data_IF_987537800542
#
_entry.id   IF_987537800542
#
_cell.length_a   1.000
_cell.length_b   1.000
_cell.length_c   1.000
_cell.angle_alpha   90.00
_cell.angle_beta   90.00
_cell.angle_gamma   90.00
#
_symmetry.space_group_name_H-M   'P 1'
#
loop_
_entity.id
_entity.type
_entity.pdbx_description
1 polymer ?
#
# COMPACT_ATOMS: atom_id res chain seq x y z
N UNK A 1 -6.50 -3.94 -44.73
CA UNK A 1 -5.89 -2.68 -43.99
C UNK A 1 -6.72 -2.55 -42.96
N UNK A 2 -8.44 -2.23 -43.09
CA UNK A 2 -9.28 -1.90 -42.18
C UNK A 2 -9.41 -3.29 -41.05
N UNK A 3 -9.31 -4.80 -41.45
CA UNK A 3 -9.38 -6.17 -40.61
C UNK A 3 -8.34 -5.73 -39.75
N UNK A 4 -7.18 -5.28 -39.93
CA UNK A 4 -5.85 -5.06 -38.85
C UNK A 4 -6.00 -4.33 -38.17
N UNK A 5 -6.82 -3.12 -38.31
CA UNK A 5 -6.97 -2.54 -37.37
C UNK A 5 -8.05 -2.37 -36.48
N UNK A 6 -9.45 -2.99 -36.92
CA UNK A 6 -10.14 -3.50 -36.05
C UNK A 6 -10.25 -4.78 -35.20
N UNK A 7 -9.19 -5.67 -35.57
CA UNK A 7 -8.71 -6.70 -34.68
C UNK A 7 -7.72 -6.18 -33.56
N UNK A 8 -7.05 -5.46 -34.06
CA UNK A 8 -6.16 -4.36 -33.04
C UNK A 8 -6.40 -3.75 -31.75
N UNK A 9 -7.50 -3.21 -32.69
CA UNK A 9 -8.75 -2.57 -31.88
C UNK A 9 -9.64 -2.97 -31.06
N UNK A 10 -9.93 -4.19 -31.42
CA UNK A 10 -10.76 -5.33 -30.43
C UNK A 10 -9.70 -5.80 -29.45
N UNK A 11 -8.76 -5.88 -29.72
CA UNK A 11 -7.31 -6.57 -28.80
C UNK A 11 -7.04 -5.66 -27.80
N UNK A 12 -6.97 -3.96 -27.65
CA UNK A 12 -6.93 -4.01 -27.01
C UNK A 12 -7.83 -2.76 -26.18
N UNK A 13 -9.17 -3.29 -26.62
CA UNK A 13 -10.37 -3.30 -25.90
C UNK A 13 -10.85 -4.29 -24.89
N UNK A 14 -10.17 -5.40 -25.34
CA UNK A 14 -10.23 -6.87 -24.60
C UNK A 14 -9.18 -6.70 -23.38
N UNK A 15 -8.35 -6.18 -23.69
CA UNK A 15 -6.99 -5.96 -22.63
C UNK A 15 -7.70 -5.03 -21.63
N UNK A 16 -7.87 -3.55 -22.04
CA UNK A 16 -8.43 -2.82 -21.34
C UNK A 16 -9.41 -3.04 -20.45
N UNK A 17 -11.06 -3.73 -20.76
CA UNK A 17 -11.85 -4.59 -20.43
C UNK A 17 -11.55 -5.71 -19.41
N UNK A 18 -10.30 -6.04 -19.29
CA UNK A 18 -9.93 -7.37 -18.56
C UNK A 18 -8.68 -7.13 -17.48
N UNK A 19 -8.36 -5.84 -17.06
CA UNK A 19 -7.52 -4.89 -15.97
C UNK A 19 -8.53 -5.52 -14.84
N UNK A 20 -7.29 -5.82 -13.90
CA UNK A 20 -8.07 -5.46 -12.30
C UNK A 20 -8.53 -4.34 -11.64
N UNK A 21 -9.44 -4.40 -11.31
CA UNK A 21 -9.56 -2.81 -9.78
C UNK A 21 -9.38 -3.33 -9.14
N UNK A 22 -8.90 -2.90 -8.18
CA UNK A 22 -8.59 -2.80 -6.71
C UNK A 22 -9.14 -1.76 -6.07
N UNK A 23 -9.63 -2.43 -5.13
CA UNK A 23 -10.55 -1.50 -4.17
C UNK A 23 -9.73 -0.64 -2.82
N UNK A 24 -9.23 0.11 -2.91
CA UNK A 24 -7.62 0.83 -2.28
C UNK A 24 -8.10 1.49 -1.13
N UNK A 25 -7.81 1.22 0.13
CA UNK A 25 -7.28 1.86 1.22
C UNK A 25 -6.33 2.95 1.24
N UNK A 26 -6.07 4.01 2.07
CA UNK A 26 -5.42 5.03 1.76
C UNK A 26 -5.42 4.86 3.60
N UNK A 27 -3.68 4.48 4.08
CA UNK A 27 -3.83 4.81 5.32
C UNK A 27 -2.74 5.69 5.90
N UNK A 28 -2.67 6.73 6.71
CA UNK A 28 -1.97 7.71 6.87
C UNK A 28 -1.39 8.08 8.54
N UNK A 29 -0.06 7.92 9.02
CA UNK A 29 -0.21 7.73 10.32
C UNK A 29 0.92 8.98 11.09
N UNK A 30 0.25 9.77 11.74
CA UNK A 30 0.61 10.96 12.43
C UNK A 30 1.55 10.11 13.61
N UNK A 31 2.69 10.17 13.87
CA UNK A 31 3.66 10.00 14.90
C UNK A 31 3.94 11.27 16.01
N UNK A 32 3.59 11.16 17.41
CA UNK A 32 3.58 12.24 17.97
C UNK A 32 4.92 12.28 18.70
N UNK A 33 6.51 11.88 18.34
CA UNK A 33 7.18 11.36 18.91
C UNK A 33 7.88 13.14 18.37
N UNK A 34 8.27 14.03 19.86
CA UNK A 34 8.94 15.02 20.27
C UNK A 34 9.97 15.26 19.92
N UNK A 35 11.10 14.33 19.45
CA UNK A 35 12.23 14.88 18.36
C UNK A 35 12.16 14.44 17.30
N UNK A 36 11.22 14.24 16.50
CA UNK A 36 11.01 14.23 14.89
C UNK A 36 10.64 15.90 14.72
N UNK A 37 11.60 16.29 14.05
CA UNK A 37 12.08 17.84 13.73
C UNK A 37 10.66 18.39 12.95
N UNK A 38 10.30 17.35 11.91
CA UNK A 38 9.04 17.19 10.82
C UNK A 38 8.49 16.19 11.00
N UNK A 39 7.38 16.71 11.83
CA UNK A 39 6.12 16.07 11.37
C UNK A 39 5.47 16.14 10.43
N UNK A 40 5.63 14.70 9.32
CA UNK A 40 4.28 15.35 8.38
C UNK A 40 3.12 15.28 8.05
N UNK A 41 1.71 15.77 7.80
CA UNK A 41 0.73 16.19 8.32
C UNK A 41 0.05 14.68 7.78
N UNK A 42 -1.51 14.34 8.32
CA UNK A 42 -2.10 13.49 7.31
C UNK A 42 -2.29 13.30 6.24
N UNK A 43 -2.67 14.88 5.87
CA UNK A 43 -3.04 15.45 4.87
C UNK A 43 -1.99 15.75 3.97
N UNK A 44 -0.85 15.80 4.13
CA UNK A 44 0.20 15.24 3.03
C UNK A 44 0.34 14.17 2.53
N UNK A 45 0.23 13.42 3.55
CA UNK A 45 0.56 11.97 3.60
C UNK A 45 -0.46 11.08 1.86
N UNK A 46 -1.76 12.21 2.90
CA UNK A 46 -2.72 11.28 1.64
C UNK A 46 -3.23 11.74 0.71
N UNK A 47 -2.45 13.39 0.24
CA UNK A 47 -2.40 14.12 -0.96
C UNK A 47 -1.17 13.62 -1.81
N UNK A 48 -0.37 12.79 -1.97
CA UNK A 48 0.92 12.74 -2.13
C UNK A 48 0.93 10.98 -2.30
N UNK A 49 -0.73 10.07 -2.14
CA UNK A 49 -0.84 8.95 -2.11
C UNK A 49 -2.39 8.73 -3.21
N UNK A 50 -2.71 9.92 -3.21
CA UNK A 50 -4.00 10.44 -4.02
C UNK A 50 -3.30 11.02 -5.42
N UNK A 51 -1.85 11.34 -5.50
CA UNK A 51 -1.25 11.66 -6.80
C UNK A 51 -0.94 10.54 -7.21
N UNK A 52 -0.56 9.36 -6.26
CA UNK A 52 0.16 8.06 -7.12
C UNK A 52 -0.89 7.46 -7.61
N UNK A 53 -2.22 7.28 -6.98
CA UNK A 53 -3.16 6.70 -7.85
C UNK A 53 -3.70 7.38 -8.93
N UNK A 54 -3.65 8.66 -9.12
CA UNK A 54 -4.08 9.70 -10.08
C UNK A 54 -2.82 9.10 -11.29
N UNK A 55 -1.77 9.35 -10.94
CA UNK A 55 -0.47 9.23 -11.98
C UNK A 55 -0.62 7.35 -12.88
N UNK A 56 -1.22 6.87 -11.51
CA UNK A 56 -0.62 5.22 -12.17
C UNK A 56 -1.65 5.21 -12.99
N UNK A 57 -3.36 5.08 -12.88
CA UNK A 57 -4.42 5.35 -13.63
C UNK A 57 -4.52 6.13 -14.85
N UNK A 58 -3.64 7.00 -14.79
CA UNK A 58 -3.31 7.78 -16.18
C UNK A 58 -2.87 7.19 -17.06
N UNK A 59 -1.69 6.07 -16.93
CA UNK A 59 -0.60 5.18 -17.64
C UNK A 59 -1.66 4.11 -18.80
N UNK A 60 -1.65 4.34 -20.02
CA UNK A 60 -1.98 3.83 -20.90
C UNK A 60 -1.83 1.84 -20.90
N UNK A 61 -0.73 1.84 -20.37
CA UNK A 61 -0.07 0.71 -20.04
C UNK A 61 -0.49 0.13 -18.80
N UNK A 62 -0.93 0.46 -17.93
CA UNK A 62 -1.60 -0.26 -16.55
C UNK A 62 -1.97 -1.36 -16.26
N UNK A 63 -1.11 -2.17 -15.83
CA UNK A 63 -2.16 -4.02 -16.12
C UNK A 63 -2.99 -3.50 -14.29
N UNK A 64 -3.46 -3.05 -13.55
CA UNK A 64 -4.03 -2.34 -12.94
C UNK A 64 -4.55 -1.14 -12.50
N UNK A 65 -5.92 -1.09 -12.26
CA UNK A 65 -6.42 0.19 -12.07
C UNK A 65 -6.67 0.64 -10.33
N UNK A 66 -6.96 1.41 -9.64
CA UNK A 66 -6.88 1.45 -8.43
C UNK A 66 -8.29 2.51 -7.89
N UNK A 67 -8.76 2.14 -7.59
CA UNK A 67 -10.58 2.57 -6.83
C UNK A 67 -10.22 3.03 -5.71
N UNK A 68 -9.85 4.34 -5.22
CA UNK A 68 -9.46 4.56 -3.79
C UNK A 68 -11.39 4.49 -3.26
N UNK A 69 -11.04 3.37 -1.72
CA UNK A 69 -12.69 3.27 -1.66
C UNK A 69 -12.55 3.90 -0.01
N UNK A 70 -11.58 3.97 0.59
CA UNK A 70 -11.80 4.95 2.04
C UNK A 70 -10.18 5.50 2.34
N UNK A 71 -10.20 6.31 3.23
CA UNK A 71 -9.19 6.98 3.76
C UNK A 71 -9.03 7.05 5.71
N UNK A 72 -7.83 5.86 6.12
CA UNK A 72 -7.91 5.74 7.15
C UNK A 72 -6.56 5.92 7.94
N UNK A 73 -6.65 7.10 9.08
CA UNK A 73 -6.37 7.65 9.57
C UNK A 73 -5.56 7.35 11.29
N UNK A 74 -4.79 7.26 11.37
CA UNK A 74 -4.65 7.05 13.42
C UNK A 74 -3.54 8.05 13.67
N UNK A 75 -3.55 8.80 14.64
CA UNK A 75 -2.77 9.69 15.68
C UNK A 75 -1.88 8.89 16.88
N UNK A 76 -0.16 8.32 16.42
CA UNK A 76 0.31 7.71 17.11
C UNK A 76 0.80 8.55 18.74
N UNK A 77 -0.05 8.07 19.40
CA UNK A 77 0.68 8.67 21.16
C UNK A 77 2.13 8.01 22.00
N UNK A 78 2.24 9.40 22.13
CA UNK A 78 3.80 8.29 23.00
C UNK A 78 3.29 7.92 24.19
N UNK A 79 3.48 6.72 24.44
CA UNK A 79 2.87 6.13 25.71
C UNK A 79 2.75 4.68 25.40
N UNK A 80 1.76 4.34 26.53
CA UNK A 80 1.50 2.77 26.80
C UNK A 80 0.40 2.46 25.53
N UNK A 81 -0.30 2.92 25.38
CA UNK A 81 -1.56 3.25 24.44
C UNK A 81 -1.54 3.05 22.68
N UNK A 82 -1.53 1.57 22.56
CA UNK A 82 -1.09 1.34 20.87
C UNK A 82 -2.45 0.77 20.38
N UNK A 83 -3.54 1.82 20.82
CA UNK A 83 -4.57 2.35 19.88
C UNK A 83 -4.87 2.85 18.67
N UNK A 84 -4.86 1.65 17.76
CA UNK A 84 -5.23 2.44 15.75
C UNK A 84 -6.95 2.27 15.55
N UNK A 85 -7.49 2.74 15.84
CA UNK A 85 -9.05 2.85 15.34
C UNK A 85 -9.15 2.66 13.95
N UNK A 86 -8.50 3.65 13.36
CA UNK A 86 -8.15 3.64 11.94
C UNK A 86 -7.98 2.13 11.57
N UNK A 87 -6.67 1.90 11.76
CA UNK A 87 -6.30 0.71 11.21
C UNK A 87 -7.31 -0.29 11.48
N UNK A 88 -7.59 -0.57 12.69
CA UNK A 88 -8.97 -1.39 12.94
C UNK A 88 -10.02 -1.77 12.12
N UNK A 89 -10.24 -0.40 11.69
CA UNK A 89 -11.40 -0.34 10.70
C UNK A 89 -11.26 -0.68 9.46
N UNK A 90 -9.78 0.07 9.27
CA UNK A 90 -9.66 -0.78 7.41
C UNK A 90 -9.06 -2.20 7.38
N UNK A 91 -8.86 -2.82 8.55
CA UNK A 91 -8.74 -4.30 8.63
C UNK A 91 -10.56 -4.77 8.67
N UNK A 92 -11.07 -4.24 9.15
CA UNK A 92 -12.70 -4.43 9.52
C UNK A 92 -13.05 -4.89 7.61
N UNK A 93 -12.93 -3.92 7.15
CA UNK A 93 -13.43 -3.54 5.61
C UNK A 93 -12.73 -4.40 4.54
N UNK A 94 -11.15 -4.85 5.44
CA UNK A 94 -10.35 -6.17 4.63
C UNK A 94 -11.17 -7.07 4.97
N UNK A 95 -11.30 -7.44 5.86
CA UNK A 95 -11.73 -8.69 6.25
C UNK A 95 -13.51 -9.12 5.79
N UNK A 96 -14.02 -8.21 5.41
CA UNK A 96 -15.55 -8.27 5.10
C UNK A 96 -15.42 -7.59 3.14
N UNK A 97 -14.08 -7.62 2.53
CA UNK A 97 -13.54 -7.61 1.02
C UNK A 97 -14.45 -6.39 0.70
N UNK A 98 -14.83 -5.51 1.66
CA UNK A 98 -14.87 -3.66 0.75
C UNK A 98 -13.19 -3.55 0.35
N UNK A 99 -12.02 -3.62 1.38
CA UNK A 99 -11.04 -3.32 0.73
C UNK A 99 -9.71 -4.04 0.18
N UNK A 100 -9.40 -4.49 -0.37
CA UNK A 100 -8.19 -5.46 -1.03
C UNK A 100 -6.87 -5.00 -1.63
N UNK A 101 -6.60 -3.78 -0.90
CA UNK A 101 -5.48 -3.25 -2.06
C UNK A 101 -4.95 -1.77 -0.66
N UNK A 102 -4.06 -1.64 0.22
CA UNK A 102 -3.71 -0.76 1.26
C UNK A 102 -2.39 -0.26 0.68
N UNK A 103 -2.48 1.25 0.40
CA UNK A 103 -1.45 2.47 0.16
C UNK A 103 -1.22 3.35 1.16
N UNK A 104 0.17 3.06 1.26
CA UNK A 104 1.18 4.21 2.37
C UNK A 104 1.81 4.84 1.83
N UNK A 105 2.30 5.89 2.38
CA UNK A 105 3.58 6.57 1.82
C UNK A 105 4.88 5.94 2.33
N UNK A 106 5.21 5.23 3.08
CA UNK A 106 6.41 4.41 4.01
C UNK A 106 6.25 3.16 4.62
N UNK A 107 6.80 2.34 4.75
CA UNK A 107 6.53 1.84 5.49
C UNK A 107 6.41 2.15 7.41
N UNK A 108 7.21 3.01 6.85
CA UNK A 108 7.18 3.17 8.96
C UNK A 108 5.79 3.51 9.50
N UNK A 109 4.63 4.08 8.19
CA UNK A 109 3.37 4.64 8.62
C UNK A 109 2.40 3.28 8.38
N UNK A 110 2.91 1.84 8.12
CA UNK A 110 2.06 0.81 8.44
C UNK A 110 1.98 0.22 9.71
N UNK A 111 3.07 -0.15 10.09
CA UNK A 111 2.85 -1.06 11.75
C UNK A 111 3.34 -0.17 12.85
N UNK A 112 3.54 -0.71 13.86
CA UNK A 112 4.03 -0.06 15.09
C UNK A 112 5.52 -0.05 15.00
N UNK A 113 6.22 -1.30 14.56
CA UNK A 113 7.50 -1.71 14.70
C UNK A 113 7.76 -2.24 13.00
N UNK A 114 9.02 -2.35 12.93
CA UNK A 114 9.08 -3.36 11.31
C UNK A 114 9.11 -4.60 11.82
N UNK A 115 8.99 -5.18 12.96
CA UNK A 115 8.60 -6.78 12.73
C UNK A 115 6.90 -6.84 12.95
N UNK A 116 6.43 -6.01 13.39
CA UNK A 116 4.50 -6.27 12.77
C UNK A 116 4.34 -5.43 11.60
N UNK A 117 4.85 -4.91 10.86
CA UNK A 117 5.37 -4.71 9.32
C UNK A 117 5.62 -5.42 8.77
N UNK A 118 6.71 -6.43 9.08
CA UNK A 118 7.46 -7.56 8.61
C UNK A 118 5.98 -9.04 8.07
N UNK A 119 5.26 -8.51 9.77
CA UNK A 119 4.44 -10.09 10.02
C UNK A 119 3.52 -9.88 9.41
N UNK A 120 2.75 -8.42 8.68
CA UNK A 120 1.69 -7.89 7.95
C UNK A 120 2.24 -8.65 6.58
N UNK A 121 3.35 -7.95 6.01
CA UNK A 121 3.57 -7.88 4.77
C UNK A 121 4.16 -9.67 4.20
N UNK A 122 4.48 -10.39 4.89
CA UNK A 122 4.84 -11.75 4.73
C UNK A 122 4.04 -12.44 5.03
N UNK A 123 2.78 -12.70 5.82
CA UNK A 123 2.16 -13.23 6.60
C UNK A 123 0.18 -13.10 6.07
N UNK A 124 0.22 -12.20 7.11
CA UNK A 124 -1.27 -11.65 6.97
C UNK A 124 -1.77 -10.92 5.46
N UNK A 125 -1.36 -10.11 5.13
CA UNK A 125 -1.51 -9.63 4.39
C UNK A 125 -1.68 -10.47 2.63
N UNK A 126 -1.06 -11.11 2.61
CA UNK A 126 -0.58 -12.68 1.54
C UNK A 126 -1.89 -13.65 1.71
N UNK A 127 -1.77 -14.05 2.90
CA UNK A 127 -3.10 -14.86 3.36
C UNK A 127 -4.57 -14.36 3.27
N UNK A 128 -4.73 -13.08 2.83
CA UNK A 128 -5.70 -12.46 2.89
C UNK A 128 -6.33 -11.99 1.42
N UNK A 129 -4.66 -12.07 0.37
CA UNK A 129 -5.05 -11.77 -1.03
C UNK A 129 -5.18 -10.07 -1.34
N UNK A 130 -4.31 -9.27 -0.20
CA UNK A 130 -4.40 -8.11 -0.50
C UNK A 130 -3.04 -7.21 -0.79
N UNK A 131 -3.39 -6.59 -1.70
CA UNK A 131 -2.25 -5.88 -2.60
C UNK A 131 -1.63 -5.12 -1.37
N UNK A 132 -0.20 -4.86 -1.01
CA UNK A 132 0.32 -3.51 -0.25
C UNK A 132 1.02 -2.47 -1.31
N UNK A 133 1.01 -1.86 -1.15
CA UNK A 133 2.05 -0.48 -1.80
C UNK A 133 2.41 0.34 -0.86
N UNK A 134 3.21 0.42 -0.64
CA UNK A 134 4.79 1.62 -0.28
C UNK A 134 4.84 2.73 -1.78
N UNK A 135 4.04 3.89 -0.84
CA UNK A 135 4.99 4.91 -2.57
C UNK A 135 6.02 5.44 -2.41
N UNK A 136 7.05 5.77 -1.20
CA UNK A 136 7.93 6.13 -1.18
C UNK A 136 8.86 5.12 -1.41
N UNK A 137 8.85 4.30 -0.66
CA UNK A 137 9.71 2.74 -1.14
C UNK A 137 9.33 1.92 -2.08
N UNK A 138 8.99 2.36 -3.21
CA UNK A 138 8.59 2.26 -4.52
C UNK A 138 8.30 0.54 -4.48
N UNK A 139 8.06 0.10 -3.58
CA UNK A 139 6.96 -1.37 -3.12
C UNK A 139 6.07 -1.66 -3.31
N UNK A 140 5.67 -2.68 -4.29
CA UNK A 140 4.23 -3.12 -4.70
C UNK A 140 4.44 -4.43 -4.28
N UNK A 141 3.47 -5.48 -3.39
CA UNK A 141 3.88 -7.31 -3.07
C UNK A 141 2.94 -7.79 -3.73
N UNK A 142 2.39 -7.16 -4.98
CA UNK A 142 1.91 -8.16 -6.20
C UNK A 142 3.01 -7.76 -7.55
N UNK A 143 3.95 -7.08 -7.61
CA UNK A 143 4.93 -6.95 -8.46
C UNK A 143 6.23 -8.51 -8.67
N UNK A 144 6.43 -8.73 -9.38
CA UNK A 144 7.36 -9.61 -9.29
C UNK A 144 8.55 -9.45 -8.35
N UNK A 145 8.93 -10.35 -8.02
CA UNK A 145 10.11 -10.08 -6.87
C UNK A 145 11.40 -9.94 -7.24
N UNK A 146 11.46 -9.84 -8.36
CA UNK A 146 12.92 -9.11 -9.06
C UNK A 146 12.88 -8.05 -9.06
N UNK A 147 11.33 -6.69 -8.72
CA UNK A 147 11.41 -5.46 -8.33
C UNK A 147 11.58 -5.25 -7.28
N UNK A 148 11.00 -5.83 -6.35
CA UNK A 148 11.33 -5.23 -4.88
C UNK A 148 12.13 -6.30 -4.70
N UNK A 149 13.27 -7.09 -4.60
CA UNK A 149 14.48 -8.23 -4.21
C UNK A 149 14.80 -6.96 -3.13
N UNK A 150 15.58 -5.93 -3.39
CA UNK A 150 16.16 -5.49 -2.80
C UNK A 150 15.81 -4.68 -1.31
N UNK A 151 14.41 -4.76 -1.23
CA UNK A 151 13.40 -3.56 -0.51
C UNK A 151 12.73 -5.06 0.73
N UNK A 152 13.03 -5.98 0.25
CA UNK A 152 11.94 -7.23 0.75
C UNK A 152 13.83 -7.41 1.43
N UNK A 153 14.45 -7.81 1.24
CA UNK A 153 15.80 -8.39 2.20
C UNK A 153 16.14 -7.10 3.18
N UNK A 154 16.25 -5.91 2.95
CA UNK A 154 16.03 -4.47 3.56
C UNK A 154 15.37 -4.76 4.64
N UNK A 155 14.07 -5.11 4.59
CA UNK A 155 12.54 -5.44 5.80
C UNK A 155 13.38 -6.47 5.85
N UNK A 156 13.88 -7.93 5.79
CA UNK A 156 13.62 -9.23 6.56
C UNK A 156 15.24 -8.44 7.58
N UNK A 157 16.45 -7.92 6.79
CA UNK A 157 17.32 -7.45 7.53
C UNK A 157 17.24 -6.80 8.88
N UNK A 158 16.17 -5.69 8.82
CA UNK A 158 15.44 -4.75 9.69
C UNK A 158 14.96 -5.80 10.95
N UNK A 159 13.98 -6.44 10.28
CA UNK A 159 13.19 -7.55 11.35
C UNK A 159 14.09 -8.22 12.19
N UNK A 160 15.30 -8.91 11.39
CA UNK A 160 16.39 -9.57 11.52
C UNK A 160 17.01 -8.67 12.99
N UNK A 161 17.74 -7.53 12.66
CA UNK A 161 18.30 -6.98 13.51
C UNK A 161 17.30 -6.52 14.68
N UNK A 162 15.96 -6.65 14.99
CA UNK A 162 15.30 -5.98 16.11
C UNK A 162 14.79 -6.91 16.77
N UNK A 163 14.97 -8.59 16.28
CA UNK A 163 14.92 -9.57 16.82
C UNK A 163 16.34 -10.08 17.99
N UNK A 164 17.28 -9.31 17.05
CA UNK A 164 18.96 -9.53 17.52
C UNK A 164 19.04 -8.72 18.94
N UNK A 165 18.45 -7.58 18.67
CA UNK A 165 18.99 -6.36 19.87
C UNK A 165 17.40 -6.54 21.06
N UNK A 166 16.79 -7.26 21.20
CA UNK A 166 15.62 -7.66 22.02
C UNK A 166 16.33 -9.08 22.62
#
# INVERSE_FOLDING_TARGET
MARTAQRYKKLVERKSAQIPVYRAAIYARLSVDKNEKKVESIETQVALIKEFIQTHNAKADKEYELALYDIYSDIGKTGTNFERPGFERMMKDIRERKVNCILVKDFSRFGRNYIETGNYLEKILPFMKVRFISVCDQYDSFAPDSENQDLTMNIKNLVNDAYAKG
#
